data_IF_699248711194
#
_entry.id   IF_699248711194
#
_cell.length_a   1.000
_cell.length_b   1.000
_cell.length_c   1.000
_cell.angle_alpha   90.00
_cell.angle_beta   90.00
_cell.angle_gamma   90.00
#
_symmetry.space_group_name_H-M   'P 1'
#
loop_
_entity.id
_entity.type
_entity.pdbx_description
1 polymer ?
#
# COMPACT_ATOMS: atom_id res chain seq x y z
N UNK A 1 -120.85 -57.97 -25.67
CA UNK A 1 -121.31 -59.27 -25.16
C UNK A 1 -120.70 -59.99 -23.98
N UNK A 2 -121.80 -60.10 -23.15
CA UNK A 2 -121.49 -60.81 -21.63
C UNK A 2 -120.14 -62.19 -22.20
N UNK A 3 -118.86 -62.03 -21.48
CA UNK A 3 -118.22 -63.01 -21.24
C UNK A 3 -118.65 -64.22 -20.50
N UNK A 4 -118.85 -65.46 -21.44
CA UNK A 4 -119.37 -67.01 -20.67
C UNK A 4 -118.08 -67.49 -20.70
N UNK A 5 -117.85 -67.99 -19.12
CA UNK A 5 -116.83 -69.18 -18.95
C UNK A 5 -116.93 -70.62 -19.34
N UNK A 6 -115.80 -71.22 -20.67
CA UNK A 6 -116.35 -72.14 -20.79
C UNK A 6 -114.78 -72.93 -20.09
N UNK A 7 -115.19 -74.29 -19.14
CA UNK A 7 -113.91 -74.79 -18.47
C UNK A 7 -113.71 -76.47 -18.86
N UNK A 8 -112.64 -76.40 -19.47
CA UNK A 8 -112.01 -77.66 -19.77
C UNK A 8 -111.18 -78.74 -18.84
N UNK A 9 -111.58 -79.86 -18.67
CA UNK A 9 -110.83 -80.47 -17.71
C UNK A 9 -109.48 -80.95 -18.80
N UNK A 10 -107.84 -80.40 -18.89
CA UNK A 10 -107.13 -81.33 -19.39
C UNK A 10 -105.92 -81.93 -18.81
N UNK A 11 -105.27 -82.09 -19.07
CA UNK A 11 -103.71 -83.11 -18.29
C UNK A 11 -102.78 -81.80 -18.21
N UNK A 12 -102.36 -81.35 -17.33
CA UNK A 12 -101.44 -80.92 -17.04
C UNK A 12 -100.38 -80.63 -17.86
N UNK A 13 -99.87 -81.69 -19.01
CA UNK A 13 -99.02 -81.73 -19.74
C UNK A 13 -99.77 -80.75 -20.88
N UNK A 14 -100.86 -80.41 -21.40
CA UNK A 14 -101.45 -79.64 -21.88
C UNK A 14 -101.87 -78.31 -21.79
N UNK A 15 -102.12 -78.26 -20.77
CA UNK A 15 -102.41 -77.04 -19.47
C UNK A 15 -101.16 -76.52 -20.14
N UNK A 16 -100.01 -76.91 -19.52
CA UNK A 16 -98.69 -75.99 -19.36
C UNK A 16 -98.38 -75.77 -21.32
N UNK A 17 -98.29 -76.58 -21.82
CA UNK A 17 -98.47 -76.27 -23.75
C UNK A 17 -99.26 -75.29 -24.27
N UNK A 18 -100.27 -74.92 -23.82
CA UNK A 18 -101.36 -74.01 -24.12
C UNK A 18 -101.05 -72.90 -23.12
N UNK A 19 -100.64 -72.66 -22.26
CA UNK A 19 -99.91 -71.97 -21.33
C UNK A 19 -98.73 -70.98 -22.51
N UNK A 20 -97.86 -71.57 -22.46
CA UNK A 20 -96.57 -71.29 -23.56
C UNK A 20 -97.19 -70.93 -24.53
N UNK A 21 -98.02 -71.65 -25.60
CA UNK A 21 -98.76 -71.30 -26.80
C UNK A 21 -99.21 -69.56 -26.90
N UNK A 22 -100.09 -69.61 -25.82
CA UNK A 22 -100.58 -68.21 -25.36
C UNK A 22 -99.40 -67.10 -25.04
N UNK A 23 -98.53 -67.54 -24.52
CA UNK A 23 -97.57 -66.45 -24.34
C UNK A 23 -96.65 -65.78 -25.26
N UNK A 24 -96.01 -67.27 -25.78
CA UNK A 24 -95.78 -67.11 -27.00
C UNK A 24 -96.85 -65.74 -28.22
N UNK A 25 -97.61 -66.32 -28.23
CA UNK A 25 -98.41 -65.72 -29.11
C UNK A 25 -98.54 -63.59 -29.13
N UNK A 26 -98.32 -63.64 -27.54
CA UNK A 26 -98.78 -62.05 -27.17
C UNK A 26 -100.18 -61.75 -27.12
N UNK A 27 -100.67 -62.57 -27.50
CA UNK A 27 -102.33 -62.87 -27.27
C UNK A 27 -102.88 -62.88 -26.04
N UNK A 28 -104.11 -62.28 -25.82
CA UNK A 28 -105.01 -62.86 -24.64
C UNK A 28 -105.51 -63.83 -24.35
N UNK A 29 -105.70 -65.10 -23.72
CA UNK A 29 -106.04 -66.53 -23.49
C UNK A 29 -107.24 -66.66 -24.80
N UNK A 30 -108.38 -65.54 -24.42
CA UNK A 30 -109.62 -65.65 -25.35
C UNK A 30 -109.26 -65.31 -26.61
N UNK A 31 -108.13 -64.08 -26.71
CA UNK A 31 -108.36 -64.19 -28.59
C UNK A 31 -107.56 -65.35 -29.27
N UNK A 32 -106.61 -65.93 -28.56
CA UNK A 32 -105.49 -67.20 -29.06
C UNK A 32 -106.56 -68.14 -29.07
N UNK A 33 -107.27 -68.91 -28.08
CA UNK A 33 -108.62 -69.40 -28.34
C UNK A 33 -109.61 -69.69 -29.66
N UNK A 34 -110.16 -68.05 -29.46
CA UNK A 34 -111.23 -67.67 -30.75
C UNK A 34 -110.06 -67.73 -31.96
N UNK A 35 -109.02 -67.26 -32.23
CA UNK A 35 -108.23 -67.70 -33.19
C UNK A 35 -107.74 -69.36 -33.42
N UNK A 36 -107.88 -69.96 -32.51
CA UNK A 36 -107.07 -72.07 -32.89
C UNK A 36 -109.07 -72.46 -33.08
N UNK A 37 -109.92 -71.57 -32.73
CA UNK A 37 -111.63 -72.33 -33.36
C UNK A 37 -111.56 -71.51 -34.42
N UNK A 38 -111.00 -70.30 -35.58
CA UNK A 38 -110.98 -70.22 -36.39
C UNK A 38 -110.55 -70.94 -37.27
N UNK A 39 -109.15 -71.36 -36.64
CA UNK A 39 -108.37 -72.22 -37.54
C UNK A 39 -108.66 -73.72 -37.90
N UNK A 40 -109.28 -74.15 -36.64
CA UNK A 40 -110.41 -75.39 -36.63
C UNK A 40 -111.25 -75.32 -37.96
N UNK A 41 -112.07 -74.08 -38.04
CA UNK A 41 -112.95 -74.03 -38.87
C UNK A 41 -112.89 -73.99 -40.04
N UNK A 42 -112.22 -73.28 -40.35
CA UNK A 42 -111.03 -72.93 -41.83
C UNK A 42 -110.89 -74.25 -42.25
N UNK A 43 -109.87 -75.52 -41.55
CA UNK A 43 -109.77 -76.78 -42.05
C UNK A 43 -110.39 -77.65 -42.26
N UNK A 44 -111.81 -77.18 -41.09
CA UNK A 44 -113.23 -78.23 -41.66
C UNK A 44 -113.54 -78.07 -42.93
N UNK A 45 -113.80 -76.46 -42.99
CA UNK A 45 -114.51 -76.24 -44.26
C UNK A 45 -113.86 -76.94 -45.79
N UNK A 46 -112.61 -77.17 -45.98
CA UNK A 46 -111.82 -77.83 -47.08
C UNK A 46 -112.30 -79.60 -46.92
N UNK A 47 -113.14 -80.27 -45.92
CA UNK A 47 -113.72 -81.51 -46.00
C UNK A 47 -115.39 -81.42 -46.15
N UNK A 48 -115.79 -80.14 -46.24
CA UNK A 48 -117.62 -80.00 -46.73
C UNK A 48 -117.69 -79.39 -47.96
N UNK A 49 -116.51 -78.91 -48.90
CA UNK A 49 -116.24 -78.39 -50.19
C UNK A 49 -115.29 -78.71 -50.68
N UNK A 50 -114.88 -79.71 -51.24
CA UNK A 50 -113.93 -80.07 -52.54
C UNK A 50 -113.44 -79.12 -53.39
N UNK A 51 -114.43 -78.54 -53.79
CA UNK A 51 -113.62 -77.56 -54.75
C UNK A 51 -112.89 -76.25 -54.37
N UNK A 52 -112.87 -76.35 -53.29
CA UNK A 52 -111.92 -75.15 -52.48
C UNK A 52 -110.63 -75.61 -51.79
N UNK A 53 -110.29 -77.03 -52.01
CA UNK A 53 -109.24 -77.69 -51.33
C UNK A 53 -107.85 -77.22 -52.01
N UNK A 54 -108.01 -76.61 -53.14
CA UNK A 54 -106.99 -76.04 -53.90
C UNK A 54 -106.33 -74.72 -53.37
N UNK A 55 -107.29 -74.18 -53.27
CA UNK A 55 -107.07 -72.91 -52.72
C UNK A 55 -106.79 -72.23 -51.56
N UNK A 56 -107.60 -73.31 -50.51
CA UNK A 56 -107.32 -73.42 -49.21
C UNK A 56 -105.53 -74.11 -49.10
N UNK A 57 -105.09 -74.97 -49.62
CA UNK A 57 -103.89 -75.12 -49.81
C UNK A 57 -103.23 -74.33 -50.48
N UNK A 58 -103.21 -73.23 -51.51
CA UNK A 58 -102.81 -72.25 -52.04
C UNK A 58 -102.33 -71.32 -50.97
N UNK A 59 -103.61 -70.76 -50.37
CA UNK A 59 -103.68 -69.75 -49.09
C UNK A 59 -102.73 -70.12 -48.09
N UNK A 60 -102.61 -71.48 -47.57
CA UNK A 60 -101.71 -72.01 -46.34
C UNK A 60 -100.67 -71.96 -46.76
N UNK A 61 -99.42 -71.93 -48.24
CA UNK A 61 -98.73 -71.67 -49.18
C UNK A 61 -98.30 -70.50 -49.07
N UNK A 62 -99.32 -69.41 -49.18
CA UNK A 62 -98.89 -67.89 -49.29
C UNK A 62 -98.56 -67.68 -48.19
N UNK A 63 -99.51 -67.85 -46.92
CA UNK A 63 -99.44 -67.87 -45.45
C UNK A 63 -98.02 -67.98 -44.55
N UNK A 64 -97.74 -69.24 -45.31
CA UNK A 64 -95.84 -70.04 -44.70
C UNK A 64 -95.21 -69.29 -45.12
N UNK A 65 -95.58 -68.74 -46.69
CA UNK A 65 -94.53 -67.59 -47.17
C UNK A 65 -94.02 -66.48 -46.78
N UNK A 66 -94.89 -65.73 -46.47
CA UNK A 66 -95.40 -64.71 -45.84
C UNK A 66 -94.78 -64.58 -44.23
N UNK A 67 -95.05 -65.66 -43.87
CA UNK A 67 -94.46 -65.74 -42.17
C UNK A 67 -92.94 -66.23 -42.00
N UNK A 68 -92.31 -66.75 -43.11
CA UNK A 68 -90.94 -67.21 -43.54
C UNK A 68 -90.58 -65.85 -43.92
N UNK A 69 -90.99 -64.94 -44.68
CA UNK A 69 -90.21 -63.93 -45.11
C UNK A 69 -90.55 -62.89 -43.77
N UNK A 70 -91.33 -62.54 -43.43
CA UNK A 70 -91.23 -61.79 -41.84
C UNK A 70 -90.43 -62.31 -40.98
N UNK A 71 -89.98 -63.40 -40.50
CA UNK A 71 -89.26 -64.23 -39.79
C UNK A 71 -87.55 -64.29 -40.67
N UNK A 72 -87.25 -64.20 -41.45
CA UNK A 72 -86.16 -63.48 -41.95
C UNK A 72 -85.86 -61.76 -42.11
N UNK A 73 -87.05 -60.89 -41.90
CA UNK A 73 -87.01 -59.48 -42.11
C UNK A 73 -86.72 -59.41 -40.81
N UNK A 74 -87.44 -60.15 -39.75
CA UNK A 74 -86.69 -59.59 -38.37
C UNK A 74 -85.10 -60.30 -38.18
N UNK A 75 -84.80 -61.53 -38.37
CA UNK A 75 -83.80 -62.04 -38.45
C UNK A 75 -82.43 -61.40 -38.96
N UNK A 76 -82.79 -60.44 -39.87
CA UNK A 76 -81.81 -59.48 -40.47
C UNK A 76 -81.91 -58.01 -39.89
N UNK A 77 -83.27 -58.08 -39.36
CA UNK A 77 -83.11 -56.64 -38.95
C UNK A 77 -82.10 -56.73 -37.25
N UNK A 78 -81.98 -57.67 -36.30
CA UNK A 78 -81.57 -58.24 -35.31
C UNK A 78 -80.40 -58.14 -35.46
N UNK A 79 -79.51 -58.95 -37.36
CA UNK A 79 -78.30 -58.74 -36.96
C UNK A 79 -77.36 -57.51 -37.67
N UNK A 80 -78.56 -56.28 -37.98
CA UNK A 80 -78.45 -55.13 -38.29
C UNK A 80 -78.03 -54.42 -37.13
N UNK A 81 -78.79 -54.75 -36.59
CA UNK A 81 -78.70 -54.14 -34.98
C UNK A 81 -77.29 -54.18 -34.09
N UNK A 82 -77.37 -55.35 -34.18
CA UNK A 82 -76.13 -56.22 -33.50
C UNK A 82 -74.64 -55.60 -34.20
N UNK A 83 -74.60 -55.71 -35.56
CA UNK A 83 -73.62 -54.71 -36.46
C UNK A 83 -73.20 -53.76 -35.80
N UNK A 84 -74.64 -52.97 -35.89
CA UNK A 84 -73.94 -51.59 -35.56
C UNK A 84 -74.07 -51.29 -33.92
N UNK A 85 -74.43 -52.02 -33.51
CA UNK A 85 -73.83 -51.90 -31.89
C UNK A 85 -72.43 -52.21 -31.55
N UNK A 86 -71.91 -53.32 -32.43
CA UNK A 86 -70.77 -53.82 -31.79
C UNK A 86 -69.79 -52.75 -32.46
N UNK A 87 -69.96 -52.45 -33.89
CA UNK A 87 -69.11 -50.63 -34.40
C UNK A 87 -69.42 -49.91 -33.27
N UNK A 88 -70.77 -49.30 -32.91
CA UNK A 88 -70.52 -48.42 -31.86
C UNK A 88 -69.65 -48.69 -31.17
N UNK A 89 -69.42 -49.68 -30.40
CA UNK A 89 -68.59 -50.18 -28.74
C UNK A 89 -67.34 -50.22 -29.57
N UNK A 90 -66.70 -50.75 -30.32
CA UNK A 90 -65.48 -50.66 -31.60
C UNK A 90 -65.03 -48.97 -31.59
N UNK A 91 -65.81 -48.44 -31.82
CA UNK A 91 -65.39 -47.29 -32.12
C UNK A 91 -65.58 -46.53 -30.69
N UNK A 92 -66.59 -46.63 -29.72
CA UNK A 92 -65.97 -46.20 -28.65
C UNK A 92 -64.90 -46.52 -27.51
N UNK A 93 -64.44 -47.67 -27.77
CA UNK A 93 -63.43 -48.40 -27.12
C UNK A 93 -62.03 -47.58 -27.54
N UNK A 94 -62.07 -47.21 -29.18
CA UNK A 94 -61.19 -46.67 -29.84
C UNK A 94 -60.60 -44.86 -29.44
N UNK A 95 -62.08 -44.60 -28.78
CA UNK A 95 -61.93 -43.26 -28.60
C UNK A 95 -61.70 -42.66 -27.37
N UNK A 96 -61.86 -43.89 -25.96
CA UNK A 96 -61.58 -44.29 -24.82
C UNK A 96 -59.94 -44.30 -24.86
N UNK A 97 -59.78 -45.39 -25.49
CA UNK A 97 -58.21 -45.74 -25.45
C UNK A 97 -57.67 -44.33 -26.24
N UNK A 98 -57.49 -43.33 -27.31
CA UNK A 98 -56.97 -42.34 -27.92
C UNK A 98 -57.20 -40.59 -26.76
N UNK A 99 -58.34 -41.34 -26.01
CA UNK A 99 -58.82 -39.69 -24.63
C UNK A 99 -57.38 -40.43 -23.76
N UNK A 100 -56.85 -41.82 -22.83
CA UNK A 100 -56.31 -41.84 -22.06
C UNK A 100 -54.89 -41.45 -22.56
N UNK A 101 -54.12 -42.03 -23.84
CA UNK A 101 -52.63 -41.41 -24.80
C UNK A 101 -52.62 -40.54 -24.86
N UNK A 102 -54.12 -39.35 -25.09
CA UNK A 102 -53.85 -37.71 -25.29
C UNK A 102 -53.75 -37.06 -23.52
N UNK A 103 -54.32 -37.97 -22.27
CA UNK A 103 -54.23 -37.06 -20.99
C UNK A 103 -52.94 -37.60 -21.28
N UNK A 104 -52.11 -38.53 -21.15
CA UNK A 104 -51.05 -39.22 -21.06
C UNK A 104 -49.98 -37.81 -20.91
N UNK A 105 -50.61 -37.77 -22.27
CA UNK A 105 -49.39 -36.51 -23.35
C UNK A 105 -49.45 -35.81 -22.91
N UNK A 106 -50.74 -35.21 -22.29
CA UNK A 106 -50.86 -34.07 -21.46
C UNK A 106 -50.27 -33.70 -20.42
N UNK A 107 -50.37 -34.73 -19.32
CA UNK A 107 -49.52 -34.33 -17.99
C UNK A 107 -48.27 -34.29 -18.17
N UNK A 108 -47.48 -35.45 -19.21
CA UNK A 108 -46.20 -35.76 -19.26
C UNK A 108 -45.66 -34.03 -19.50
N UNK A 109 -46.31 -33.49 -20.94
CA UNK A 109 -45.88 -32.16 -20.92
C UNK A 109 -46.03 -30.75 -20.28
N UNK A 110 -47.06 -31.15 -19.13
CA UNK A 110 -47.27 -30.19 -18.00
C UNK A 110 -46.29 -30.46 -16.53
N UNK A 111 -45.49 -32.05 -16.71
CA UNK A 111 -44.59 -32.17 -15.87
C UNK A 111 -43.26 -31.08 -16.48
N UNK A 112 -43.16 -31.40 -17.89
CA UNK A 112 -41.88 -31.28 -18.57
C UNK A 112 -42.20 -29.55 -18.50
N UNK A 113 -43.05 -28.97 -18.92
CA UNK A 113 -42.87 -27.56 -18.72
C UNK A 113 -43.13 -27.16 -17.35
N UNK A 114 -43.32 -27.69 -16.07
CA UNK A 114 -42.63 -27.06 -14.98
C UNK A 114 -41.45 -27.16 -14.24
N UNK A 115 -40.80 -28.16 -14.66
CA UNK A 115 -39.29 -28.61 -14.73
C UNK A 115 -38.44 -27.98 -15.40
N UNK A 116 -39.14 -27.24 -16.99
CA UNK A 116 -38.12 -26.25 -17.49
C UNK A 116 -38.67 -24.90 -16.67
N UNK A 117 -39.70 -24.56 -15.95
CA UNK A 117 -39.95 -22.95 -15.49
C UNK A 117 -38.80 -22.97 -14.33
N UNK A 118 -38.99 -24.18 -13.57
CA UNK A 118 -37.85 -24.32 -12.60
C UNK A 118 -37.07 -24.31 -12.84
N UNK A 119 -36.05 -24.78 -13.97
CA UNK A 119 -34.71 -25.12 -14.90
C UNK A 119 -34.81 -23.55 -14.84
N UNK A 120 -35.78 -22.63 -15.58
CA UNK A 120 -35.58 -20.78 -16.04
C UNK A 120 -35.03 -20.06 -14.58
N UNK A 121 -36.34 -20.50 -13.29
CA UNK A 121 -36.34 -19.32 -12.44
C UNK A 121 -34.59 -19.59 -11.64
N UNK A 122 -33.86 -20.84 -11.43
CA UNK A 122 -32.81 -21.31 -11.39
C UNK A 122 -31.83 -20.57 -11.61
N UNK A 123 -31.89 -20.67 -13.18
CA UNK A 123 -30.82 -20.11 -14.46
C UNK A 123 -30.92 -18.25 -13.82
N UNK A 124 -32.31 -17.97 -13.46
CA UNK A 124 -32.20 -16.16 -13.30
C UNK A 124 -31.44 -15.90 -12.53
N UNK A 125 -31.52 -16.64 -11.20
CA UNK A 125 -31.49 -16.31 -9.59
C UNK A 125 -29.62 -16.14 -10.17
N UNK A 126 -29.40 -17.50 -10.66
CA UNK A 126 -27.61 -17.55 -11.22
C UNK A 126 -27.07 -16.45 -12.05
N UNK A 127 -27.54 -15.94 -12.69
CA UNK A 127 -27.55 -14.66 -13.57
C UNK A 127 -27.65 -13.31 -12.65
N UNK A 128 -28.52 -13.59 -11.95
CA UNK A 128 -28.41 -12.34 -10.80
C UNK A 128 -27.33 -12.24 -10.13
N UNK A 129 -26.75 -13.27 -9.65
CA UNK A 129 -25.92 -13.62 -8.69
C UNK A 129 -24.49 -13.07 -9.45
N UNK A 130 -24.54 -14.55 -10.32
CA UNK A 130 -23.37 -14.09 -11.54
C UNK A 130 -22.62 -12.34 -11.73
N UNK A 131 -24.08 -11.97 -12.04
CA UNK A 131 -23.81 -10.26 -12.31
C UNK A 131 -23.43 -9.06 -11.21
N UNK A 132 -24.18 -9.10 -10.11
CA UNK A 132 -23.75 -8.78 -9.07
C UNK A 132 -22.29 -8.81 -8.55
N UNK A 133 -21.56 -10.67 -8.44
CA UNK A 133 -20.47 -10.63 -8.33
C UNK A 133 -19.64 -9.95 -9.82
N UNK A 134 -19.93 -9.75 -11.06
CA UNK A 134 -18.89 -9.09 -11.91
C UNK A 134 -19.03 -7.45 -11.49
N UNK A 135 -20.25 -7.20 -11.05
CA UNK A 135 -20.20 -5.42 -10.24
C UNK A 135 -18.87 -5.17 -9.34
N UNK A 136 -19.20 -6.40 -8.27
CA UNK A 136 -18.17 -6.36 -7.24
C UNK A 136 -16.89 -6.11 -7.30
N UNK A 137 -16.67 -7.48 -8.31
CA UNK A 137 -14.90 -7.56 -9.01
C UNK A 137 -14.61 -6.24 -9.51
N UNK A 138 -15.48 -5.26 -10.58
CA UNK A 138 -15.41 -4.36 -11.38
C UNK A 138 -14.51 -3.40 -10.11
N UNK A 139 -15.59 -3.07 -9.38
CA UNK A 139 -15.49 -1.61 -8.24
C UNK A 139 -14.03 -2.27 -7.63
N UNK A 140 -13.99 -3.35 -7.03
CA UNK A 140 -12.42 -3.43 -6.84
C UNK A 140 -11.22 -3.76 -7.55
N UNK A 141 -11.30 -3.94 -8.96
CA UNK A 141 -10.46 -3.63 -9.50
C UNK A 141 -10.25 -2.25 -9.77
N UNK A 142 -10.96 -1.40 -9.80
CA UNK A 142 -11.23 0.25 -10.07
C UNK A 142 -10.19 0.54 -9.17
N UNK A 143 -10.35 0.04 -7.34
CA UNK A 143 -10.41 0.75 -6.72
C UNK A 143 -8.33 0.16 -6.36
N UNK A 144 -8.73 -1.27 -6.76
CA UNK A 144 -6.69 -1.81 -7.03
C UNK A 144 -6.25 -0.71 -7.96
N UNK A 145 -7.10 -0.87 -9.13
CA UNK A 145 -5.97 0.72 -9.81
C UNK A 145 -5.72 2.28 -9.31
N UNK A 146 -6.65 2.89 -8.59
CA UNK A 146 -6.48 3.51 -8.23
C UNK A 146 -5.06 3.73 -7.17
N UNK A 147 -5.35 2.58 -5.97
CA UNK A 147 -4.07 2.23 -5.24
C UNK A 147 -2.78 2.14 -5.89
N UNK A 148 -2.62 1.52 -7.17
CA UNK A 148 -1.60 1.54 -7.81
C UNK A 148 -0.77 2.63 -8.24
N UNK A 149 -2.00 3.58 -9.05
CA UNK A 149 -1.61 5.26 -9.48
C UNK A 149 -1.15 5.47 -8.00
N UNK A 150 -1.72 5.89 -6.80
CA UNK A 150 -1.19 6.60 -5.62
C UNK A 150 0.39 5.61 -5.68
N UNK A 151 0.32 4.68 -5.72
CA UNK A 151 1.77 3.89 -4.86
C UNK A 151 2.46 4.35 -6.19
N UNK A 152 2.24 4.25 -7.09
CA UNK A 152 3.33 4.77 -8.30
C UNK A 152 3.54 6.57 -8.13
N UNK A 153 3.00 7.34 -7.65
CA UNK A 153 3.09 8.43 -7.40
C UNK A 153 4.13 8.75 -6.35
N UNK A 154 3.86 7.74 -5.19
CA UNK A 154 4.34 8.18 -4.02
C UNK A 154 5.97 7.74 -3.99
N UNK A 155 6.06 6.31 -4.99
CA UNK A 155 7.58 5.79 -5.48
C UNK A 155 8.60 6.87 -6.20
N UNK A 156 7.44 8.17 -7.19
CA UNK A 156 8.03 8.96 -8.01
C UNK A 156 8.69 9.95 -6.98
N UNK A 157 7.52 10.36 -6.30
CA UNK A 157 7.81 11.56 -5.37
C UNK A 157 9.11 10.93 -4.61
N UNK A 158 9.21 9.74 -3.64
CA UNK A 158 10.44 9.45 -3.01
C UNK A 158 11.54 8.78 -3.64
N UNK A 159 11.79 8.68 -5.17
CA UNK A 159 12.85 8.59 -5.82
C UNK A 159 13.59 10.37 -6.08
N UNK A 160 12.80 11.02 -6.29
CA UNK A 160 12.61 12.60 -6.70
C UNK A 160 13.53 12.72 -5.25
N UNK A 161 12.93 12.67 -4.24
CA UNK A 161 13.42 13.36 -2.27
C UNK A 161 14.67 12.48 -2.52
N UNK A 162 14.66 10.88 -2.59
CA UNK A 162 16.33 10.38 -2.79
C UNK A 162 17.16 11.01 -3.55
N UNK A 163 16.89 11.30 -4.98
CA UNK A 163 18.06 12.28 -5.32
C UNK A 163 18.45 13.48 -5.20
N UNK A 164 17.33 14.39 -4.80
CA UNK A 164 17.92 15.30 -3.79
C UNK A 164 18.36 15.29 -3.01
N UNK A 165 18.30 14.58 -2.25
CA UNK A 165 19.47 13.90 -0.75
C UNK A 165 20.77 13.96 -1.17
N UNK A 166 20.67 12.85 -2.12
CA UNK A 166 22.32 12.72 -2.77
C UNK A 166 23.52 13.61 -3.38
N UNK A 167 22.36 14.20 -4.02
CA UNK A 167 23.08 15.68 -4.47
C UNK A 167 23.61 16.68 -3.22
N UNK A 168 22.59 16.90 -2.61
CA UNK A 168 22.64 17.51 -1.35
C UNK A 168 23.76 17.10 -0.09
N UNK A 169 23.98 15.94 -0.19
CA UNK A 169 25.30 15.04 0.35
C UNK A 169 26.36 15.36 -0.20
N UNK A 170 26.35 15.64 -2.00
CA UNK A 170 27.20 15.45 -2.61
C UNK A 170 27.80 17.03 -2.52
N UNK A 171 26.92 17.86 -2.34
CA UNK A 171 27.28 19.92 -2.45
C UNK A 171 27.45 19.69 -0.92
N UNK A 172 27.24 18.99 0.19
CA UNK A 172 27.88 19.02 1.48
C UNK A 172 29.47 18.70 1.78
N UNK A 173 29.70 17.70 1.40
CA UNK A 173 30.92 16.96 1.08
C UNK A 173 31.83 18.27 0.13
N UNK A 174 31.03 18.47 -0.66
CA UNK A 174 32.05 19.67 -1.59
C UNK A 174 32.56 20.90 -0.82
N UNK A 175 31.36 21.28 -0.54
CA UNK A 175 31.79 22.61 0.17
C UNK A 175 32.97 22.30 1.87
N UNK A 176 32.67 20.73 2.81
CA UNK A 176 33.29 20.52 3.54
C UNK A 176 34.79 20.62 2.64
N UNK A 177 35.27 20.11 1.56
CA UNK A 177 36.14 19.69 1.24
C UNK A 177 36.84 21.29 1.02
N UNK A 178 36.33 21.78 0.82
CA UNK A 178 36.45 23.40 0.05
C UNK A 178 36.58 24.33 1.43
N UNK A 179 36.33 24.32 2.43
CA UNK A 179 36.18 24.74 3.79
C UNK A 179 37.77 24.43 4.31
N UNK A 180 37.63 22.74 4.22
CA UNK A 180 39.14 22.38 5.15
C UNK A 180 40.40 23.02 4.29
N UNK A 181 40.40 23.36 2.33
CA UNK A 181 41.15 23.66 1.65
C UNK A 181 41.40 24.91 2.25
N UNK A 182 40.33 25.85 2.21
CA UNK A 182 40.31 27.62 2.80
C UNK A 182 41.01 27.08 3.81
N UNK A 183 40.85 26.36 5.06
CA UNK A 183 41.25 26.90 6.32
C UNK A 183 43.13 26.18 6.55
N UNK A 184 43.27 25.53 5.36
CA UNK A 184 44.34 24.98 5.54
C UNK A 184 45.37 26.27 4.72
N UNK A 185 44.62 26.67 4.05
CA UNK A 185 45.76 27.93 3.33
C UNK A 185 45.46 29.11 4.22
N UNK A 186 44.71 29.17 5.19
CA UNK A 186 44.58 30.23 6.01
C UNK A 186 45.85 30.16 7.24
N UNK A 187 45.70 28.92 7.40
CA UNK A 187 46.74 27.90 8.26
C UNK A 187 47.82 28.62 7.57
N UNK A 188 48.24 27.90 6.97
CA UNK A 188 49.88 28.32 6.21
C UNK A 188 50.32 29.65 5.59
N UNK A 189 49.29 30.71 5.83
CA UNK A 189 49.75 31.79 5.71
C UNK A 189 49.66 33.04 6.81
N UNK A 190 48.56 31.94 8.20
CA UNK A 190 49.48 32.58 9.53
C UNK A 190 50.60 31.86 9.79
N UNK A 191 50.96 30.81 9.82
CA UNK A 191 52.75 30.13 9.64
C UNK A 191 53.27 31.52 9.15
N UNK A 192 53.52 31.34 7.54
CA UNK A 192 54.08 32.00 7.09
C UNK A 192 54.24 33.50 7.37
N UNK A 193 52.98 34.17 8.20
CA UNK A 193 53.25 35.80 8.78
C UNK A 193 53.82 35.51 10.24
N UNK A 194 53.81 34.28 11.31
CA UNK A 194 54.54 33.92 12.48
C UNK A 194 55.74 33.55 11.77
N UNK A 195 56.38 32.87 10.96
CA UNK A 195 57.29 32.63 10.65
C UNK A 195 58.56 34.36 10.42
N UNK A 196 57.34 35.21 9.56
CA UNK A 196 58.17 36.31 9.33
C UNK A 196 58.44 37.29 10.62
N UNK A 197 57.66 37.32 11.46
CA UNK A 197 57.35 38.09 12.53
C UNK A 197 58.89 37.35 14.10
N UNK A 198 59.05 36.22 13.64
CA UNK A 198 60.06 35.37 14.46
C UNK A 198 61.10 36.17 13.73
N UNK A 199 61.38 36.34 12.62
CA UNK A 199 62.63 36.49 11.58
C UNK A 199 62.87 38.27 11.97
N UNK A 200 61.86 38.68 12.02
CA UNK A 200 62.08 40.19 12.31
C UNK A 200 62.10 40.60 13.91
N UNK A 201 61.67 39.87 14.74
CA UNK A 201 61.60 39.88 16.10
C UNK A 201 63.14 39.44 16.20
N UNK A 202 64.10 38.05 15.64
CA UNK A 202 65.54 37.39 15.81
C UNK A 202 66.07 38.65 15.06
N UNK A 203 66.09 39.27 14.31
CA UNK A 203 66.79 41.13 14.15
C UNK A 203 66.85 41.78 14.91
N UNK A 204 65.38 42.33 15.27
CA UNK A 204 65.77 43.38 16.48
C UNK A 204 66.40 43.09 17.68
N UNK A 205 66.39 41.45 17.91
CA UNK A 205 67.28 40.98 19.02
C UNK A 205 68.66 40.94 19.14
N UNK A 206 69.23 40.93 17.76
CA UNK A 206 70.39 40.91 17.14
C UNK A 206 70.85 42.18 17.28
N UNK A 207 70.17 42.93 16.87
CA UNK A 207 70.37 44.51 16.73
C UNK A 207 70.73 45.19 17.95
N UNK A 208 69.23 45.22 18.74
CA UNK A 208 69.65 45.01 20.66
C UNK A 208 70.70 44.50 21.15
N UNK A 209 71.10 43.84 20.97
CA UNK A 209 72.34 42.99 21.23
C UNK A 209 73.76 43.57 20.73
N UNK A 210 73.88 43.91 19.50
CA UNK A 210 74.65 44.66 19.29
C UNK A 210 75.17 46.26 19.49
N UNK A 211 73.76 46.82 19.79
CA UNK A 211 73.58 47.98 20.92
C UNK A 211 74.29 48.37 21.84
N UNK A 212 73.85 46.82 22.77
CA UNK A 212 74.40 46.59 24.32
C UNK A 212 75.55 46.55 24.20
N UNK A 213 76.16 46.16 22.97
CA UNK A 213 77.43 45.68 23.39
C UNK A 213 78.45 47.07 23.28
N UNK A 214 77.80 47.58 21.73
CA UNK A 214 78.57 48.54 21.54
C UNK A 214 78.30 49.70 22.64
N UNK A 215 76.78 50.46 23.22
CA UNK A 215 77.26 50.76 24.82
C UNK A 215 77.73 50.49 25.75
N UNK A 216 77.94 49.08 25.63
CA UNK A 216 79.25 48.26 27.01
C UNK A 216 80.55 48.90 26.63
N UNK A 217 80.96 48.97 25.43
CA UNK A 217 82.50 49.74 25.15
C UNK A 217 82.65 50.47 24.91
N UNK A 218 81.42 51.60 24.53
CA UNK A 218 81.89 52.93 25.32
C UNK A 218 81.89 53.63 26.56
N UNK A 219 81.14 52.57 27.30
CA UNK A 219 81.54 52.69 28.54
C UNK A 219 82.53 52.74 28.96
N UNK A 220 83.38 51.11 28.69
CA UNK A 220 84.61 51.20 28.57
C UNK A 220 85.62 51.73 28.51
N UNK A 221 85.67 52.23 27.38
CA UNK A 221 86.00 53.75 26.79
C UNK A 221 85.90 55.07 27.71
N UNK A 222 85.11 55.34 28.21
CA UNK A 222 84.54 56.37 28.95
C UNK A 222 84.94 56.39 30.62
N UNK A 223 85.10 54.68 30.88
CA UNK A 223 85.67 54.65 32.07
C UNK A 223 87.11 54.66 31.77
N UNK A 224 87.63 54.27 31.19
CA UNK A 224 89.41 54.09 30.55
C UNK A 224 89.70 55.90 30.90
N UNK A 225 88.92 56.59 29.65
CA UNK A 225 89.30 57.82 29.50
C UNK A 225 89.23 58.68 31.33
N UNK A 226 88.03 58.43 31.70
CA UNK A 226 88.32 58.88 33.29
C UNK A 226 89.41 58.45 34.09
N UNK A 227 89.62 57.65 34.30
CA UNK A 227 90.79 56.65 34.81
C UNK A 227 92.20 57.79 34.21
N UNK A 228 92.17 57.96 32.88
CA UNK A 228 93.20 58.94 32.17
C UNK A 228 93.32 60.13 32.70
N UNK A 229 92.17 60.80 32.77
CA UNK A 229 92.05 61.85 33.40
C UNK A 229 92.48 62.14 34.81
N UNK A 230 91.92 61.01 35.81
CA UNK A 230 92.08 61.33 37.32
C UNK A 230 93.74 60.48 37.12
N UNK A 231 94.51 60.10 36.36
CA UNK A 231 96.01 59.85 36.80
C UNK A 231 96.56 61.21 35.83
N UNK A 232 96.15 61.85 35.01
CA UNK A 232 96.90 63.26 34.54
C UNK A 232 96.33 64.62 35.50
N UNK A 233 95.39 64.27 36.13
CA UNK A 233 94.81 65.67 37.50
C UNK A 233 96.04 65.12 39.08
N UNK A 234 96.14 63.95 39.15
CA UNK A 234 97.16 63.31 40.21
C UNK A 234 98.80 64.06 39.92
N UNK A 235 98.87 64.18 38.50
CA UNK A 235 100.30 64.41 37.83
C UNK A 235 100.16 65.79 38.14
N UNK A 236 99.05 66.17 37.80
CA UNK A 236 99.23 68.27 37.89
C UNK A 236 99.49 68.49 39.55
N UNK A 237 98.82 67.60 40.53
CA UNK A 237 98.77 67.77 41.57
C UNK A 237 100.11 67.89 42.03
N UNK A 238 100.69 66.92 41.86
CA UNK A 238 102.38 66.76 42.24
C UNK A 238 103.38 67.80 41.55
N UNK A 239 103.27 68.32 40.26
CA UNK A 239 103.80 69.03 39.73
C UNK A 239 103.37 70.89 40.52
N UNK A 240 102.60 71.11 40.88
CA UNK A 240 101.98 71.84 41.79
C UNK A 240 102.51 71.67 43.10
N UNK A 241 102.57 70.48 44.25
CA UNK A 241 103.20 70.04 45.10
C UNK A 241 105.19 70.16 45.01
N UNK A 242 105.09 70.36 43.80
CA UNK A 242 106.79 70.42 43.54
C UNK A 242 107.18 71.61 43.39
N UNK A 243 106.49 72.34 42.35
CA UNK A 243 106.25 73.61 42.19
C UNK A 243 106.25 74.84 43.89
N UNK A 244 105.61 74.06 44.57
CA UNK A 244 105.40 74.49 46.18
C UNK A 244 106.53 74.23 47.02
N UNK A 245 106.92 73.04 46.88
CA UNK A 245 108.29 72.65 47.49
C UNK A 245 109.19 73.75 47.01
N UNK A 246 109.70 74.08 45.68
CA UNK A 246 110.66 74.59 45.29
C UNK A 246 110.55 76.43 45.54
N UNK A 247 109.75 76.60 45.84
CA UNK A 247 108.93 77.90 46.03
C UNK A 247 109.42 78.12 47.48
N UNK A 248 108.94 77.28 47.89
CA UNK A 248 109.94 77.32 49.73
C UNK A 248 111.71 76.80 49.88
N UNK A 249 111.98 76.44 49.23
CA UNK A 249 113.43 76.05 48.80
C UNK A 249 114.51 77.17 48.46
N UNK A 250 113.58 77.97 47.43
CA UNK A 250 114.08 79.59 47.33
C UNK A 250 113.57 80.65 48.06
N UNK A 251 112.79 80.14 48.90
CA UNK A 251 112.35 81.29 50.14
C UNK A 251 113.38 81.03 51.31
N UNK A 252 114.00 79.83 51.62
CA UNK A 252 114.68 78.90 52.68
C UNK A 252 116.47 79.74 52.21
N UNK A 253 116.19 79.50 51.18
CA UNK A 253 118.07 80.41 50.63
C UNK A 253 118.05 81.68 50.40
N UNK A 254 117.02 82.61 50.54
CA UNK A 254 117.25 83.27 50.63
C UNK A 254 116.99 84.55 51.73
N UNK A 255 116.25 83.26 52.90
CA UNK A 255 116.66 83.52 54.35
C UNK A 255 118.32 83.21 54.69
N UNK A 256 118.72 81.61 54.33
CA UNK A 256 119.82 81.99 54.48
C UNK A 256 121.40 82.84 53.95
N UNK A 257 120.71 83.73 52.71
CA UNK A 257 121.54 84.52 52.24
C UNK A 257 121.56 85.93 53.46
N UNK A 258 120.20 86.01 53.31
CA UNK A 258 120.22 87.51 54.57
C UNK A 258 121.07 87.24 55.90
N UNK A 259 120.51 85.93 56.73
CA UNK A 259 121.77 85.55 57.71
C UNK A 259 122.96 85.73 57.58
N UNK A 260 123.70 85.39 56.32
CA UNK A 260 125.30 85.98 56.07
C UNK A 260 125.53 87.21 55.87
N UNK A 261 125.17 88.04 55.54
CA UNK A 261 125.09 89.10 55.18
C UNK A 261 124.80 89.48 56.70
N UNK A 262 123.67 89.43 57.42
CA UNK A 262 124.20 89.61 58.85
C UNK A 262 125.14 89.38 59.66
N UNK A 263 125.44 87.95 59.63
CA UNK A 263 126.93 88.33 60.26
C UNK A 263 127.96 88.62 60.08
N UNK A 264 128.55 88.74 58.61
CA UNK A 264 129.51 89.33 57.46
C UNK A 264 129.64 91.04 58.41
N UNK A 265 128.00 91.60 58.58
CA UNK A 265 128.26 92.86 59.25
C UNK A 265 128.86 92.96 60.57
N UNK A 266 128.14 92.03 61.69
CA UNK A 266 128.74 91.40 62.73
C UNK A 266 130.06 91.40 63.44
N UNK A 267 130.51 90.37 62.40
CA UNK A 267 132.64 90.39 61.88
C UNK A 267 133.17 91.63 61.80
N UNK A 268 132.48 92.66 60.89
CA UNK A 268 133.42 93.75 60.37
C UNK A 268 133.19 94.61 61.38
N UNK A 269 131.93 95.02 62.29
CA UNK A 269 131.99 95.80 63.42
C UNK A 269 132.80 95.01 64.86
N UNK A 270 133.20 93.96 64.66
CA UNK A 270 134.35 93.15 66.00
C UNK A 270 135.62 93.14 65.67
N UNK A 271 135.79 93.57 63.96
CA UNK A 271 136.96 94.13 63.97
C UNK A 271 137.41 95.31 64.07
N UNK A 272 136.78 96.37 63.44
CA UNK A 272 136.38 97.61 64.00
C UNK A 272 137.14 98.03 65.55
N UNK A 273 136.12 97.17 66.51
CA UNK A 273 136.61 97.60 67.81
C UNK A 273 137.80 96.73 68.72
N UNK A 274 138.24 95.99 67.75
CA UNK A 274 139.74 95.18 68.40
C UNK A 274 140.87 96.32 67.79
N UNK A 275 140.54 96.94 66.85
CA UNK A 275 141.19 98.24 65.81
C UNK A 275 141.55 99.18 67.14
N UNK A 276 140.28 99.33 67.62
CA UNK A 276 140.09 101.30 68.31
C UNK A 276 140.53 100.38 69.79
N UNK A 277 140.91 98.98 70.25
CA UNK A 277 141.50 98.89 70.88
C UNK A 277 143.23 98.99 71.75
N UNK A 278 143.55 98.53 70.97
CA UNK A 278 144.91 98.33 70.90
C UNK A 278 145.76 99.97 70.97
N UNK A 279 145.00 100.80 70.13
CA UNK A 279 145.69 102.32 69.85
C UNK A 279 145.26 103.04 71.77
N UNK A 280 144.06 102.26 72.42
CA UNK A 280 143.91 103.13 73.67
C UNK A 280 144.84 102.55 74.79
N UNK A 281 145.90 101.42 74.38
CA UNK A 281 146.84 100.88 75.22
C UNK A 281 148.04 101.52 75.37
N UNK A 282 147.91 102.94 75.00
CA UNK A 282 149.30 104.07 74.88
C UNK A 282 149.28 104.75 76.04
N UNK A 283 148.59 104.51 76.83
CA UNK A 283 148.50 105.81 77.77
C UNK A 283 148.00 105.63 79.16
N UNK A 284 148.15 104.25 79.69
CA UNK A 284 147.78 104.23 81.13
C UNK A 284 149.36 103.51 82.08
N UNK A 285 150.72 103.53 81.64
CA UNK A 285 151.87 103.22 83.09
C UNK A 285 152.74 104.30 82.32
N UNK A 286 153.01 105.21 83.46
CA UNK A 286 153.91 105.69 84.07
C UNK A 286 154.01 105.15 85.36
N UNK A 287 154.26 103.84 85.85
CA UNK A 287 155.07 103.71 86.93
C UNK A 287 156.05 102.82 87.10
#
# INVERSE_FOLDING_TARGET
>A
MADVTLGFKVSEEVKERAKQMIEASGLSAKDWIQSAITMYEAKNVGMEAPEFVTSLHELEVHTTRIHELAVHMVQQSMHLKDQAVREAHKEADRKEELVAELQTKLREVKEQLQAVQEENETLREALEQATTQAADFKQSRDTQQTLVSELQTKVAALTDQALAYDELKKSVAAKEKAEKKQQAELQASYEAQLQTLRDEQAAAQQQAQAQQQAASAQLKELEQTVQQLRHEQALQQKEHDLALQQAVMQAEQSYQQKLQAHMDSYNDKLFQLMTQRQENEKENDAK
#
